data_IF_720462331058
#
_entry.id   IF_720462331058
#
_cell.length_a   1.000
_cell.length_b   1.000
_cell.length_c   1.000
_cell.angle_alpha   90.00
_cell.angle_beta   90.00
_cell.angle_gamma   90.00
#
_symmetry.space_group_name_H-M   'P 1'
#
loop_
_entity.id
_entity.type
_entity.pdbx_description
1 polymer ?
#
# COMPACT_ATOMS: atom_id res chain seq x y z
N UNK A 1 -21.63 -4.77 -13.64
CA UNK A 1 -20.18 -5.09 -12.93
C UNK A 1 -20.01 -3.85 -12.66
N UNK A 2 -19.13 -3.81 -11.33
CA UNK A 2 -18.82 -2.74 -10.96
C UNK A 2 -17.26 -2.52 -11.48
N UNK A 3 -17.03 -0.83 -11.49
CA UNK A 3 -16.12 -0.83 -12.13
C UNK A 3 -14.95 -0.90 -11.04
N UNK A 4 -13.51 -0.80 -11.77
CA UNK A 4 -12.33 -0.51 -11.13
C UNK A 4 -12.06 0.55 -9.59
N UNK A 5 -12.62 1.45 -10.19
CA UNK A 5 -12.67 2.51 -9.08
C UNK A 5 -14.03 2.21 -8.05
N UNK A 6 -15.18 1.74 -8.21
CA UNK A 6 -16.02 0.82 -7.56
C UNK A 6 -15.90 0.57 -6.79
N UNK A 7 -14.82 -1.21 -6.99
CA UNK A 7 -14.36 -1.78 -6.52
C UNK A 7 -13.44 -1.43 -5.89
N UNK A 8 -12.48 -0.35 -5.68
CA UNK A 8 -11.64 0.41 -5.15
C UNK A 8 -11.88 0.77 -3.52
N UNK A 9 -12.94 1.71 -4.23
CA UNK A 9 -13.57 2.35 -3.01
C UNK A 9 -14.28 1.29 -2.09
N UNK A 10 -14.45 0.10 -2.46
CA UNK A 10 -15.58 -0.78 -1.48
C UNK A 10 -14.35 -1.08 -0.88
N UNK A 11 -13.34 -1.05 -0.94
CA UNK A 11 -12.05 -1.88 -0.08
C UNK A 11 -11.68 -1.22 1.04
N UNK A 12 -11.90 0.62 0.91
CA UNK A 12 -11.71 1.26 1.76
C UNK A 12 -12.46 1.24 2.85
N UNK A 13 -12.11 1.81 4.35
CA UNK A 13 -10.30 2.24 4.66
C UNK A 13 -9.63 0.64 4.73
N UNK A 14 -8.12 1.05 4.10
CA UNK A 14 -7.28 0.17 3.92
C UNK A 14 -6.43 0.12 5.87
N UNK A 15 -6.29 -1.13 6.26
CA UNK A 15 -5.45 -1.09 7.54
C UNK A 15 -4.00 -0.42 7.01
N UNK A 16 -3.13 -0.16 7.89
CA UNK A 16 -1.94 0.50 7.30
C UNK A 16 -0.56 -0.47 6.72
N UNK A 17 -0.70 -1.57 7.15
CA UNK A 17 0.35 -2.31 6.68
C UNK A 17 -0.30 -2.76 5.46
N UNK A 18 -1.19 -2.83 4.77
CA UNK A 18 -1.73 -3.11 3.68
C UNK A 18 -1.40 -1.88 2.96
N UNK A 19 -2.08 -0.56 3.10
CA UNK A 19 -1.45 0.86 2.49
C UNK A 19 0.34 0.82 2.42
N UNK A 20 0.45 0.60 3.24
CA UNK A 20 2.44 0.95 3.18
C UNK A 20 2.49 -0.26 2.23
N UNK A 21 2.18 -1.29 2.24
CA UNK A 21 2.52 -2.22 1.16
C UNK A 21 2.30 -1.85 -0.31
N UNK A 22 1.16 -1.48 -0.28
CA UNK A 22 0.88 -0.99 -1.63
C UNK A 22 1.60 0.68 -2.06
N UNK A 23 2.33 1.08 -1.27
CA UNK A 23 2.87 2.19 -1.24
C UNK A 23 4.50 1.78 -1.99
N UNK A 24 4.97 0.78 -1.32
CA UNK A 24 6.03 0.13 -1.52
C UNK A 24 6.20 -0.50 -2.80
N UNK A 25 5.20 -0.48 -3.27
CA UNK A 25 5.06 -1.22 -4.90
C UNK A 25 5.01 -0.26 -5.82
N UNK A 26 3.96 0.56 -5.44
CA UNK A 26 3.83 1.69 -6.39
C UNK A 26 4.35 2.13 -7.31
N UNK A 27 6.40 2.07 -7.51
CA UNK A 27 7.27 2.45 -8.11
C UNK A 27 8.02 1.29 -9.38
N UNK A 28 7.27 0.12 -8.97
CA UNK A 28 7.43 -1.13 -9.36
C UNK A 28 7.36 -2.37 -8.85
N UNK A 29 7.80 -3.31 -9.62
CA UNK A 29 7.42 -4.77 -8.71
C UNK A 29 8.81 -5.00 -7.79
N UNK A 30 8.85 -5.62 -6.65
CA UNK A 30 9.85 -5.85 -6.11
C UNK A 30 9.81 -6.88 -5.28
N UNK A 31 11.05 -7.95 -4.72
CA UNK A 31 10.95 -8.89 -3.77
C UNK A 31 10.80 -8.79 -2.36
N UNK A 32 10.38 -9.59 -1.41
CA UNK A 32 9.92 -9.31 -0.17
C UNK A 32 10.57 -8.65 0.27
N UNK A 33 12.21 -8.73 0.27
CA UNK A 33 13.09 -8.07 1.53
C UNK A 33 13.05 -6.66 1.05
N UNK A 34 12.98 -6.46 -0.69
CA UNK A 34 12.94 -4.92 -0.46
C UNK A 34 11.28 -4.46 -0.44
N UNK A 35 10.56 -5.11 -0.17
CA UNK A 35 9.17 -4.28 0.06
C UNK A 35 9.34 -4.26 1.57
N UNK A 36 9.85 -5.53 2.44
CA UNK A 36 9.72 -4.85 3.69
C UNK A 36 10.92 -3.36 4.03
N UNK A 37 11.76 -3.38 3.13
CA UNK A 37 13.35 -2.42 3.49
C UNK A 37 12.27 -1.02 2.78
N UNK A 38 11.76 -0.77 1.79
CA UNK A 38 11.09 0.03 1.72
C UNK A 38 10.12 0.62 2.66
N UNK A 39 9.12 -0.31 3.27
CA UNK A 39 8.12 -0.05 4.24
C UNK A 39 8.80 0.79 5.38
N UNK A 40 9.98 0.03 6.05
CA UNK A 40 10.74 1.02 6.54
C UNK A 40 11.24 2.12 6.46
N UNK A 41 12.19 2.08 5.40
CA UNK A 41 11.92 3.57 4.77
C UNK A 41 11.12 4.40 4.95
N UNK A 42 10.04 4.37 3.99
CA UNK A 42 8.86 5.31 3.97
C UNK A 42 8.43 5.40 5.05
N UNK A 43 8.49 4.67 6.32
CA UNK A 43 7.52 5.16 7.77
C UNK A 43 9.03 5.58 8.39
N UNK A 44 9.95 5.89 8.08
CA UNK A 44 11.18 6.17 9.39
C UNK A 44 11.44 5.54 10.37
N UNK A 45 10.97 4.00 9.91
CA UNK A 45 11.60 2.46 10.71
C UNK A 45 10.36 2.76 11.70
N UNK A 46 8.86 3.53 11.35
CA UNK A 46 7.95 3.37 12.35
C UNK A 46 7.22 2.16 12.04
N UNK A 47 7.07 1.35 11.24
CA UNK A 47 6.54 0.16 10.54
C UNK A 47 7.93 -0.55 10.28
N UNK A 48 7.44 -1.75 10.66
CA UNK A 48 8.57 -2.91 10.59
C UNK A 48 7.77 -4.36 10.33
N UNK A 49 7.99 -4.74 9.34
CA UNK A 49 7.65 -6.31 8.99
C UNK A 49 8.18 -7.17 9.06
N UNK A 50 7.99 -8.19 9.87
CA UNK A 50 8.74 -9.46 10.30
C UNK A 50 7.75 -10.08 9.42
N UNK A 51 9.09 -11.02 8.84
CA UNK A 51 8.80 -12.02 7.65
C UNK A 51 7.07 -12.59 7.60
N UNK A 52 6.67 -13.09 8.50
CA UNK A 52 5.68 -13.75 8.89
C UNK A 52 4.18 -13.09 8.36
N UNK A 53 4.50 -11.61 9.12
CA UNK A 53 3.62 -10.91 9.11
C UNK A 53 3.66 -10.11 7.30
N UNK A 54 4.46 -10.10 7.26
CA UNK A 54 5.21 -9.36 5.42
C UNK A 54 4.07 -10.62 4.59
N UNK A 55 4.50 -11.38 4.44
CA UNK A 55 4.21 -12.97 3.62
C UNK A 55 2.91 -12.92 3.99
N UNK A 56 2.38 -13.36 5.39
CA UNK A 56 0.52 -13.07 5.43
C UNK A 56 0.16 -12.23 4.64
N UNK A 57 0.89 -10.76 4.72
CA UNK A 57 -0.34 -9.92 4.49
C UNK A 57 0.26 -10.01 2.74
N UNK A 58 0.46 -9.90 1.94
CA UNK A 58 1.14 -10.30 0.80
C UNK A 58 0.08 -11.13 0.54
N UNK A 59 0.08 -12.30 1.00
CA UNK A 59 -0.95 -13.62 0.43
C UNK A 59 -2.19 -13.31 0.08
N UNK A 60 -2.55 -12.78 1.53
CA UNK A 60 -4.32 -12.06 1.27
C UNK A 60 -4.29 -10.80 0.68
N UNK A 61 -3.37 -10.39 0.40
CA UNK A 61 -3.50 -9.13 -0.84
C UNK A 61 -3.03 -10.07 -2.58
N UNK A 62 -2.73 -11.09 -2.31
CA UNK A 62 -2.98 -11.74 -3.70
C UNK A 62 -4.05 -12.04 -3.71
N UNK A 63 -4.67 -12.64 -2.51
CA UNK A 63 -6.01 -13.91 -2.49
C UNK A 63 -7.42 -12.52 -2.96
N UNK A 64 -7.12 -11.11 -2.82
CA UNK A 64 -8.49 -10.15 -2.85
C UNK A 64 -7.61 -9.37 -3.96
N UNK A 65 -6.43 -10.05 -4.93
CA UNK A 65 -7.00 -9.33 -6.42
C UNK A 65 -5.70 -7.94 -6.09
N UNK A 66 -5.24 -7.47 -5.06
CA UNK A 66 -4.29 -6.18 -5.25
C UNK A 66 -2.82 -6.18 -5.46
N UNK A 67 -2.28 -7.47 -5.34
CA UNK A 67 -1.01 -8.22 -5.87
C UNK A 67 -0.60 -8.89 -6.88
N UNK A 68 -0.15 -9.15 -7.11
CA UNK A 68 0.51 -10.41 -8.18
C UNK A 68 1.94 -10.65 -8.18
N UNK A 69 1.79 -12.34 -7.99
CA UNK A 69 3.19 -12.46 -7.24
C UNK A 69 3.52 -12.95 -8.62
N UNK A 70 5.04 -13.40 -8.76
CA UNK A 70 5.52 -14.11 -9.87
C UNK A 70 7.12 -14.30 -9.44
N UNK A 71 7.58 -15.64 -10.08
CA UNK A 71 8.77 -15.79 -9.71
C UNK A 71 9.61 -15.06 -10.64
N UNK A 72 10.72 -14.35 -9.92
CA UNK A 72 11.81 -13.76 -11.03
C UNK A 72 12.89 -14.98 -11.21
N UNK A 73 12.98 -15.85 -10.21
CA UNK A 73 13.48 -17.22 -10.79
C UNK A 73 13.54 -17.97 -9.75
N UNK A 74 14.07 -19.26 -9.22
CA UNK A 74 13.53 -20.40 -8.41
C UNK A 74 13.72 -19.90 -7.12
N UNK A 75 14.46 -18.87 -6.17
CA UNK A 75 14.22 -18.80 -5.21
C UNK A 75 14.11 -17.41 -4.91
N UNK A 76 13.37 -16.62 -5.66
CA UNK A 76 12.59 -15.32 -5.24
C UNK A 76 11.38 -14.96 -6.09
N UNK A 77 10.75 -14.48 -4.80
CA UNK A 77 8.99 -14.12 -5.54
C UNK A 77 9.25 -13.03 -5.55
N UNK A 78 8.66 -12.42 -6.55
CA UNK A 78 7.95 -10.74 -6.77
C UNK A 78 7.04 -10.83 -6.47
N UNK A 79 6.92 -9.50 -6.14
CA UNK A 79 5.49 -9.16 -6.12
C UNK A 79 4.94 -7.62 -7.06
N UNK A 80 3.99 -7.73 -7.58
CA UNK A 80 3.74 -6.05 -8.20
C UNK A 80 2.26 -6.07 -7.96
N UNK A 81 1.97 -4.54 -8.11
CA UNK A 81 0.46 -4.14 -8.18
C UNK A 81 -0.59 -4.16 -9.56
N UNK A 82 -1.31 -5.42 -9.04
CA UNK A 82 -2.49 -5.43 -10.27
C UNK A 82 -2.78 -3.74 -10.48
N UNK A 83 -3.64 -3.68 -11.73
CA UNK A 83 -4.88 -2.47 -12.13
C UNK A 83 -5.87 -2.29 -10.40
N UNK A 84 -6.11 -3.02 -9.98
CA UNK A 84 -7.14 -2.76 -9.24
C UNK A 84 -6.22 -2.38 -8.04
N UNK A 85 -5.01 -2.75 -7.58
CA UNK A 85 -3.68 -2.78 -6.42
C UNK A 85 -3.58 -1.21 -6.52
N UNK A 86 -3.34 -0.91 -7.65
CA UNK A 86 -3.21 0.76 -8.27
C UNK A 86 -4.31 1.68 -7.68
N UNK A 87 -5.43 0.93 -8.24
CA UNK A 87 -6.77 2.11 -8.54
C UNK A 87 -6.92 2.19 -6.57
N UNK A 88 -6.50 1.32 -6.09
CA UNK A 88 -6.96 1.00 -4.37
C UNK A 88 -5.73 1.97 -3.45
N UNK A 89 -4.80 1.96 -3.99
CA UNK A 89 -3.69 3.26 -3.35
C UNK A 89 -4.24 4.21 -4.14
N UNK A 90 -4.55 4.46 -5.10
CA UNK A 90 -4.50 6.48 -5.41
C UNK A 90 -6.02 6.47 -4.27
N UNK A 91 -6.80 5.50 -4.28
CA UNK A 91 -8.30 5.91 -3.61
C UNK A 91 -7.84 6.37 -1.90
N UNK A 92 -6.87 5.83 -1.47
CA UNK A 92 -6.28 5.27 0.05
C UNK A 92 -5.96 6.93 0.13
N UNK A 93 -5.09 6.91 -0.57
CA UNK A 93 -4.59 8.57 -1.09
C UNK A 93 -5.24 9.78 -1.28
N UNK A 94 -5.78 9.82 -1.51
CA UNK A 94 -6.75 10.81 -1.84
C UNK A 94 -8.10 10.65 -0.84
N UNK A 95 -8.26 9.46 -0.16
CA UNK A 95 -9.24 9.85 1.07
C UNK A 95 -8.36 10.41 2.29
N UNK A 96 -6.99 9.79 2.63
CA UNK A 96 -5.79 10.68 3.36
C UNK A 96 -5.98 11.87 3.19
N UNK A 97 -5.28 11.92 2.28
CA UNK A 97 -5.36 13.37 1.80
C UNK A 97 -6.28 14.59 2.15
N UNK A 98 -7.45 14.24 2.13
CA UNK A 98 -8.68 14.91 2.15
C UNK A 98 -8.73 14.57 3.85
N UNK A 99 -8.71 13.91 4.71
CA UNK A 99 -9.04 13.79 5.99
C UNK A 99 -7.21 15.13 6.92
N UNK A 100 -6.05 15.06 6.17
CA UNK A 100 -5.23 15.79 6.07
C UNK A 100 -5.41 17.28 6.34
N UNK A 101 -6.26 17.52 5.31
CA UNK A 101 -6.80 18.94 4.79
C UNK A 101 -8.26 19.47 5.91
N UNK A 102 -9.05 18.34 6.45
CA UNK A 102 -9.63 18.63 7.34
C UNK A 102 -9.00 18.96 8.74
N UNK A 103 -7.96 18.18 9.17
CA UNK A 103 -7.50 18.35 10.05
C UNK A 103 -6.49 19.80 10.45
N UNK A 104 -6.05 20.48 9.21
CA UNK A 104 -5.10 21.48 8.83
C UNK A 104 -6.44 22.95 8.95
N UNK A 105 -7.21 22.30 8.81
CA UNK A 105 -8.18 23.67 8.98
C UNK A 105 -8.83 23.77 10.32
N UNK A 106 -8.83 22.50 11.60
CA UNK A 106 -8.71 22.46 12.68
C UNK A 106 -8.06 22.53 13.56
N UNK A 107 -6.59 23.18 12.91
CA UNK A 107 -5.49 23.09 13.58
C UNK A 107 -4.76 22.88 14.39
N UNK A 108 -4.90 21.18 13.55
CA UNK A 108 -4.51 20.10 14.35
C UNK A 108 -2.56 19.97 13.34
N UNK A 109 -2.66 20.11 12.08
CA UNK A 109 -1.63 20.49 11.20
C UNK A 109 -1.36 21.73 11.40
N UNK A 110 -0.11 21.89 10.84
CA UNK A 110 0.36 23.24 9.85
C UNK A 110 0.03 23.42 8.63
N UNK A 111 0.05 24.39 8.14
CA UNK A 111 -0.61 24.54 6.55
C UNK A 111 1.21 24.18 5.82
N UNK A 112 1.03 23.06 4.46
CA UNK A 112 2.04 23.02 3.96
C UNK A 112 2.95 24.04 3.44
N UNK A 113 4.25 24.40 3.27
CA UNK A 113 4.90 25.40 2.53
C UNK A 113 5.82 26.05 3.11
N UNK A 114 5.26 25.98 4.70
CA UNK A 114 5.54 26.50 5.86
C UNK A 114 6.66 26.09 6.53
#
# INVERSE_FOLDING_TARGET
>A
MASVETRAQSLLPLTPAVFHLLLALAEGPLHGYAIAKAVADHSDNSVRLGPGTLYGTLTRMADSDLVREHSADDRRRVYELTPLGRAVAKAEARRLSQLVTVARRKSLLSRPGK
#
